data_IF_946955531408
#
_entry.id   IF_946955531408
#
_cell.length_a   1.000
_cell.length_b   1.000
_cell.length_c   1.000
_cell.angle_alpha   90.00
_cell.angle_beta   90.00
_cell.angle_gamma   90.00
#
_symmetry.space_group_name_H-M   'P 1'
#
loop_
_entity.id
_entity.type
_entity.pdbx_description
1 polymer ?
#
# COMPACT_ATOMS: atom_id res chain seq x y z
N UNK A 1 11.08 -24.34 12.59
CA UNK A 1 9.30 -23.80 12.15
C UNK A 1 9.46 -22.43 11.54
N UNK A 2 9.27 -21.98 9.80
CA UNK A 2 9.81 -21.19 9.34
C UNK A 2 8.59 -20.03 9.40
N UNK A 3 9.20 -19.02 10.81
CA UNK A 3 8.10 -18.05 11.37
C UNK A 3 7.42 -17.34 10.02
N UNK A 4 6.19 -17.31 10.10
CA UNK A 4 5.41 -17.11 9.57
C UNK A 4 5.80 -15.10 8.83
N UNK A 5 6.79 -14.74 8.05
CA UNK A 5 7.17 -13.36 7.84
C UNK A 5 6.16 -13.02 7.70
N UNK A 6 5.45 -12.02 8.07
CA UNK A 6 4.54 -11.06 8.35
C UNK A 6 4.36 -10.01 7.10
N UNK A 7 3.84 -10.00 6.68
CA UNK A 7 3.46 -9.55 5.09
C UNK A 7 2.11 -8.29 5.23
N UNK A 8 2.81 -7.34 4.84
CA UNK A 8 1.39 -6.60 4.58
C UNK A 8 0.79 -6.66 2.81
N UNK A 9 -0.50 -6.81 2.52
CA UNK A 9 -1.14 -6.97 1.20
C UNK A 9 -1.40 -5.69 1.13
N UNK A 10 -1.21 -5.31 -0.17
CA UNK A 10 -1.37 -4.28 -1.29
C UNK A 10 -2.40 -4.55 -2.05
N UNK A 11 -3.74 -4.05 -2.19
CA UNK A 11 -4.23 -4.31 -3.72
C UNK A 11 -4.71 -2.71 -3.90
N UNK A 12 -4.40 -2.60 -5.35
CA UNK A 12 -4.84 -1.58 -6.20
C UNK A 12 -6.31 -1.99 -6.86
N UNK A 13 -6.73 -0.54 -6.99
CA UNK A 13 -7.85 -0.36 -7.65
C UNK A 13 -8.21 0.49 -8.78
N UNK A 14 -9.07 0.52 -9.52
CA UNK A 14 -9.74 1.58 -10.70
C UNK A 14 -11.29 1.33 -10.57
N UNK A 15 -11.65 2.63 -9.71
CA UNK A 15 -12.76 2.82 -9.03
C UNK A 15 -12.92 2.02 -7.96
N UNK A 16 -14.07 0.73 -8.32
CA UNK A 16 -14.52 -0.34 -7.18
C UNK A 16 -13.98 -1.92 -7.90
N UNK A 17 -13.21 -1.59 -8.46
CA UNK A 17 -12.67 -3.10 -9.70
C UNK A 17 -11.26 -3.16 -8.90
N UNK A 18 -10.83 -4.49 -8.25
CA UNK A 18 -9.72 -4.42 -8.08
C UNK A 18 -8.97 -4.70 -9.44
N UNK A 19 -7.92 -4.57 -9.47
CA UNK A 19 -7.06 -4.47 -10.79
C UNK A 19 -6.03 -5.80 -10.56
N UNK A 20 -5.34 -5.63 -9.60
CA UNK A 20 -4.26 -5.97 -9.03
C UNK A 20 -3.96 -5.86 -7.95
N UNK A 21 -2.79 -7.30 -7.12
CA UNK A 21 -2.33 -7.55 -5.69
C UNK A 21 -1.19 -7.55 -5.52
N UNK A 22 -0.45 -7.33 -4.39
CA UNK A 22 0.97 -7.65 -4.12
C UNK A 22 0.99 -7.77 -2.85
N UNK A 23 2.44 -8.37 -1.90
CA UNK A 23 2.45 -9.15 -0.73
C UNK A 23 4.11 -7.87 -0.84
N UNK A 24 3.88 -7.60 0.37
CA UNK A 24 5.60 -7.07 0.79
C UNK A 24 5.62 -7.26 2.40
N UNK A 25 7.17 -7.74 2.48
CA UNK A 25 7.15 -7.80 4.30
C UNK A 25 7.17 -7.26 5.10
N UNK A 26 7.03 -7.17 6.03
CA UNK A 26 6.43 -6.28 7.33
C UNK A 26 8.05 -5.47 7.69
N UNK A 27 9.39 -6.40 7.51
CA UNK A 27 10.35 -5.89 7.70
C UNK A 27 10.73 -4.68 6.66
N UNK A 28 10.15 -4.56 5.54
CA UNK A 28 10.38 -3.87 4.78
C UNK A 28 10.05 -2.26 5.33
N UNK A 29 10.55 -1.62 5.20
CA UNK A 29 9.47 0.01 5.61
C UNK A 29 8.69 0.28 5.05
N UNK A 30 7.19 0.98 5.84
CA UNK A 30 6.17 1.19 5.22
C UNK A 30 6.22 1.96 4.34
N UNK A 31 7.26 2.83 4.41
CA UNK A 31 7.77 4.19 3.13
C UNK A 31 7.64 3.27 1.90
N UNK A 32 8.88 2.16 1.82
CA UNK A 32 9.07 1.33 0.70
C UNK A 32 7.50 1.19 0.11
N UNK A 33 6.98 0.57 1.27
CA UNK A 33 5.50 0.09 0.56
C UNK A 33 4.46 1.42 -0.28
N UNK A 34 4.17 2.44 0.42
CA UNK A 34 4.13 3.77 -0.44
C UNK A 34 4.98 4.14 -1.45
N UNK A 35 6.11 4.24 -1.57
CA UNK A 35 6.74 4.11 -2.36
C UNK A 35 6.37 3.00 -3.86
N UNK A 36 6.18 2.20 -3.32
CA UNK A 36 6.07 0.97 -4.64
C UNK A 36 4.38 1.52 -5.18
N UNK A 37 3.57 2.14 -4.65
CA UNK A 37 2.18 2.38 -4.58
C UNK A 37 2.16 3.24 -5.53
N UNK A 38 2.58 4.28 -5.14
CA UNK A 38 2.93 5.68 -6.17
C UNK A 38 3.57 5.05 -7.19
N UNK A 39 4.49 4.29 -7.05
CA UNK A 39 5.17 3.95 -8.93
C UNK A 39 4.15 3.56 -9.73
N UNK A 40 3.57 2.25 -8.98
CA UNK A 40 2.22 1.68 -9.24
C UNK A 40 1.39 3.05 -10.46
N UNK A 41 0.71 3.65 -9.50
CA UNK A 41 0.09 4.74 -10.18
C UNK A 41 0.72 6.11 -10.46
N UNK A 42 1.84 6.47 -11.02
CA UNK A 42 2.24 6.51 -12.31
C UNK A 42 2.56 5.62 -13.44
N UNK A 43 2.77 4.63 -13.39
CA UNK A 43 2.88 3.65 -14.14
C UNK A 43 1.34 3.32 -15.18
N UNK A 44 0.71 3.23 -14.18
CA UNK A 44 -1.04 3.10 -14.52
C UNK A 44 -1.93 4.27 -14.25
N UNK A 45 -2.03 5.26 -14.93
CA UNK A 45 -3.15 6.35 -14.83
C UNK A 45 -4.69 6.14 -14.95
N UNK A 46 -4.95 4.86 -14.48
CA UNK A 46 -6.40 4.31 -14.44
C UNK A 46 -6.39 4.39 -13.37
N UNK A 47 -5.45 3.69 -12.23
CA UNK A 47 -5.75 3.17 -11.14
C UNK A 47 -6.13 4.71 -10.12
N UNK A 48 -6.76 4.26 -8.88
CA UNK A 48 -7.57 5.18 -8.26
C UNK A 48 -7.32 5.31 -7.04
N UNK A 49 -6.81 4.15 -6.44
CA UNK A 49 -6.68 3.94 -4.80
C UNK A 49 -5.82 2.78 -5.03
N UNK A 50 -5.32 2.39 -3.50
CA UNK A 50 -5.02 1.37 -2.98
C UNK A 50 -5.13 1.10 -1.46
N UNK A 51 -5.62 -0.27 -1.05
CA UNK A 51 -5.60 -0.75 0.27
C UNK A 51 -4.53 -1.44 0.78
N UNK A 52 -4.07 -0.82 1.25
CA UNK A 52 -2.79 -1.49 2.55
C UNK A 52 -3.86 -2.18 3.67
N UNK A 53 -3.56 -3.58 3.75
CA UNK A 53 -3.51 -4.47 4.96
C UNK A 53 -2.45 -4.92 5.37
N UNK A 54 -2.44 -5.03 6.83
CA UNK A 54 -1.49 -5.20 7.83
C UNK A 54 -1.48 -6.89 8.21
N UNK A 55 -0.52 -7.40 8.53
CA UNK A 55 -0.49 -8.91 9.24
C UNK A 55 -1.56 -8.70 10.66
N UNK A 56 -1.96 -7.80 11.29
CA UNK A 56 -3.12 -7.49 12.10
C UNK A 56 -4.28 -7.32 12.08
N UNK A 57 -4.47 -7.40 9.94
CA UNK A 57 -5.90 -7.16 9.72
C UNK A 57 -6.33 -5.82 9.26
N UNK A 58 -5.20 -4.64 9.97
CA UNK A 58 -5.83 -3.64 9.70
C UNK A 58 -5.64 -2.81 8.39
N UNK A 59 -6.66 -1.72 7.94
CA UNK A 59 -6.72 -1.29 6.47
C UNK A 59 -6.25 -0.23 6.13
N UNK A 60 -5.38 0.55 5.39
CA UNK A 60 -5.64 2.05 4.87
C UNK A 60 -5.65 2.10 3.56
N UNK A 61 -6.69 3.11 3.14
CA UNK A 61 -6.58 3.64 1.61
C UNK A 61 -5.51 4.12 1.35
N UNK A 62 -4.96 4.49 0.20
CA UNK A 62 -3.84 5.40 -0.18
C UNK A 62 -4.42 5.64 -1.43
N UNK A 63 -5.11 7.24 -2.01
CA UNK A 63 -5.19 7.24 -3.04
C UNK A 63 -4.08 7.78 -3.43
N UNK A 64 -4.64 7.73 -5.22
CA UNK A 64 -3.48 8.20 -6.29
C UNK A 64 -3.16 9.57 -5.95
N UNK A 65 -4.22 10.13 -5.58
CA UNK A 65 -4.00 12.27 -5.08
C UNK A 65 -3.39 12.47 -3.66
N UNK A 66 -3.13 11.81 -3.30
CA UNK A 66 -2.12 11.80 -2.09
C UNK A 66 -0.81 12.27 -2.78
N UNK A 67 -0.63 13.75 -1.65
CA UNK A 67 1.17 14.39 -1.97
C UNK A 67 1.69 13.66 -1.25
N UNK A 68 3.06 13.85 -1.12
CA UNK A 68 4.10 13.19 -0.97
C UNK A 68 4.14 13.35 0.82
N UNK A 69 3.69 14.66 0.95
CA UNK A 69 3.58 15.00 2.28
C UNK A 69 2.05 14.21 3.14
N UNK A 70 1.20 13.83 2.21
CA UNK A 70 -0.04 13.23 2.69
C UNK A 70 0.86 11.30 2.88
N UNK A 71 1.41 11.20 1.95
CA UNK A 71 2.30 9.90 2.47
C UNK A 71 3.20 9.27 3.83
N UNK A 72 3.81 10.67 3.29
CA UNK A 72 4.88 10.82 4.60
C UNK A 72 4.06 10.69 6.01
N UNK A 73 2.92 10.96 6.07
CA UNK A 73 1.72 11.45 6.98
C UNK A 73 1.70 9.71 7.74
N UNK A 74 0.50 9.20 6.32
CA UNK A 74 -0.22 8.10 6.50
C UNK A 74 0.82 7.19 7.00
N UNK A 75 2.35 7.24 6.55
CA UNK A 75 3.12 6.40 7.10
C UNK A 75 3.71 6.60 8.91
N UNK A 76 3.61 7.71 8.84
CA UNK A 76 3.81 8.10 10.66
C UNK A 76 2.84 7.57 11.04
N UNK A 77 1.65 7.44 10.88
CA UNK A 77 -0.06 7.20 11.32
C UNK A 77 0.07 5.96 11.70
N UNK A 78 0.77 5.19 10.31
CA UNK A 78 0.51 3.80 10.60
C UNK A 78 1.59 3.14 11.67
N UNK A 79 2.69 3.42 11.70
CA UNK A 79 3.61 3.16 12.92
C UNK A 79 3.09 2.28 14.06
#
# INVERSE_FOLDING_TARGET
MKGLKKTRKVVLYRGDEAVSNFSQHITDSLVASLRSIRREFKRNPTLTHAIVTDSKGRKWTVSRNLSDLGLLWLAFRIK
#
